data_IF_759565896434
#
_entry.id   IF_759565896434
#
_cell.length_a   1.000
_cell.length_b   1.000
_cell.length_c   1.000
_cell.angle_alpha   90.00
_cell.angle_beta   90.00
_cell.angle_gamma   90.00
#
_symmetry.space_group_name_H-M   'P 1'
#
loop_
_entity.id
_entity.type
_entity.pdbx_description
1 polymer ?
#
# COMPACT_ATOMS: atom_id res chain seq x y z
N UNK A 1 8.46 18.94 -6.19
CA UNK A 1 9.13 17.82 -5.48
C UNK A 1 8.80 16.97 -6.73
N UNK A 2 10.31 15.81 -6.54
CA UNK A 2 9.40 14.58 -7.57
C UNK A 2 8.57 13.62 -6.58
N UNK A 3 7.51 12.84 -7.88
CA UNK A 3 6.89 11.97 -7.05
C UNK A 3 7.40 10.70 -6.96
N UNK A 4 7.21 9.51 -6.07
CA UNK A 4 8.48 8.48 -5.57
C UNK A 4 7.94 7.79 -7.10
N UNK A 5 8.62 6.70 -6.96
CA UNK A 5 9.02 5.97 -8.68
C UNK A 5 8.10 4.56 -7.65
N UNK A 6 7.42 4.00 -9.15
CA UNK A 6 6.22 3.11 -8.72
C UNK A 6 7.00 1.52 -8.31
N UNK A 7 6.89 0.83 -8.00
CA UNK A 7 7.47 -0.58 -8.07
C UNK A 7 6.46 -1.52 -9.08
N UNK A 8 7.49 -2.36 -10.08
CA UNK A 8 6.55 -2.91 -11.15
C UNK A 8 5.30 -3.20 -11.19
N UNK A 9 4.90 -3.94 -9.58
CA UNK A 9 3.76 -4.34 -9.27
C UNK A 9 2.86 -3.65 -8.71
N UNK A 10 3.46 -2.23 -8.65
CA UNK A 10 2.17 -1.33 -8.25
C UNK A 10 0.61 -1.53 -8.85
N UNK A 11 0.47 -1.43 -10.21
CA UNK A 11 -1.03 -1.68 -11.23
C UNK A 11 -1.13 -3.17 -10.65
N UNK A 12 -0.65 -4.49 -10.96
CA UNK A 12 -1.32 -5.06 -10.32
C UNK A 12 -1.85 -5.34 -9.16
N UNK A 13 -1.10 -4.99 -7.88
CA UNK A 13 -2.01 -4.87 -7.24
C UNK A 13 -3.55 -3.92 -6.52
N UNK A 14 -2.83 -2.98 -7.02
CA UNK A 14 -4.10 -1.60 -7.18
C UNK A 14 -5.26 -2.25 -7.97
N UNK A 15 -5.36 -3.17 -9.23
CA UNK A 15 -5.93 -3.08 -10.04
C UNK A 15 -6.98 -4.74 -9.42
N UNK A 16 -5.91 -5.15 -9.12
CA UNK A 16 -6.10 -6.80 -8.14
C UNK A 16 -7.50 -6.03 -7.09
N UNK A 17 -7.28 -5.16 -6.12
CA UNK A 17 -8.03 -5.06 -5.39
C UNK A 17 -9.38 -3.87 -5.67
N UNK A 18 -9.30 -3.75 -6.94
CA UNK A 18 -10.52 -2.80 -7.44
C UNK A 18 -11.62 -3.85 -7.75
N UNK A 19 -10.63 -5.03 -8.96
CA UNK A 19 -11.23 -6.26 -8.92
C UNK A 19 -12.14 -7.31 -7.67
N UNK A 20 -11.66 -6.33 -6.64
CA UNK A 20 -12.02 -7.81 -5.20
C UNK A 20 -13.58 -6.28 -4.97
N UNK A 21 -13.34 -5.24 -5.18
CA UNK A 21 -14.60 -4.27 -4.88
C UNK A 21 -13.90 -2.94 -3.96
N UNK A 22 -12.42 -3.13 -3.81
CA UNK A 22 -12.30 -1.86 -3.09
C UNK A 22 -12.15 -1.01 -3.80
N UNK A 23 -12.67 0.31 -3.42
CA UNK A 23 -11.99 1.80 -3.97
C UNK A 23 -10.74 1.86 -3.86
N UNK A 24 -9.94 2.53 -4.58
CA UNK A 24 -8.47 2.21 -4.99
C UNK A 24 -7.72 3.82 -5.23
N UNK A 25 -7.52 4.74 -4.44
CA UNK A 25 -7.06 6.20 -5.08
C UNK A 25 -5.46 6.21 -4.91
N UNK A 26 -4.89 6.41 -6.31
CA UNK A 26 -3.24 6.19 -6.36
C UNK A 26 -2.82 7.41 -5.91
N UNK A 27 -1.85 7.47 -4.55
CA UNK A 27 -1.43 8.16 -4.05
C UNK A 27 0.23 8.46 -3.93
N UNK A 28 0.64 7.77 -4.96
CA UNK A 28 2.19 7.36 -5.48
C UNK A 28 2.71 8.94 -5.89
N UNK A 29 2.29 10.21 -6.40
CA UNK A 29 2.40 10.77 -6.43
C UNK A 29 3.43 11.89 -5.34
N UNK A 30 2.49 11.77 -4.44
CA UNK A 30 2.85 12.58 -2.83
C UNK A 30 3.85 12.84 -2.78
N UNK A 31 4.68 11.74 -2.62
CA UNK A 31 6.18 11.47 -1.92
C UNK A 31 5.84 11.58 -0.35
N UNK A 32 6.90 12.00 0.06
CA UNK A 32 7.36 12.20 1.13
C UNK A 32 7.31 10.86 2.27
N UNK A 33 7.40 9.90 2.03
CA UNK A 33 6.69 8.81 2.73
C UNK A 33 5.45 8.43 2.65
N UNK A 34 4.47 9.25 2.33
CA UNK A 34 3.09 8.43 2.18
C UNK A 34 2.77 7.83 1.03
N UNK A 35 1.77 6.90 1.93
CA UNK A 35 1.68 5.24 0.59
C UNK A 35 1.61 5.43 -0.48
N UNK A 36 1.49 4.24 -1.10
CA UNK A 36 1.28 4.32 -2.50
C UNK A 36 -0.34 4.49 -2.89
N UNK A 37 -1.13 3.84 -2.05
CA UNK A 37 -2.86 4.29 -2.75
C UNK A 37 -3.24 4.39 -1.10
N UNK A 38 -4.81 4.64 -0.87
CA UNK A 38 -5.79 4.67 -0.55
C UNK A 38 -6.76 3.79 -0.68
N UNK A 39 -7.07 3.11 -0.05
CA UNK A 39 -8.30 2.25 -0.22
C UNK A 39 -9.73 2.14 0.79
N UNK A 40 -10.39 2.00 0.16
CA UNK A 40 -11.56 1.71 1.12
C UNK A 40 -13.04 0.89 1.01
N UNK A 41 -13.36 0.54 1.43
CA UNK A 41 -14.74 -0.36 1.69
C UNK A 41 -15.71 -0.07 2.74
N UNK A 42 -17.00 0.05 2.26
CA UNK A 42 -18.00 -0.02 3.39
C UNK A 42 -17.70 0.73 4.57
N UNK A 43 -17.41 1.67 4.77
CA UNK A 43 -16.86 2.89 5.28
C UNK A 43 -15.74 2.71 6.21
N UNK A 44 -14.87 1.30 6.07
CA UNK A 44 -13.49 1.13 6.38
C UNK A 44 -12.42 1.85 5.21
N UNK A 45 -11.27 1.82 5.78
CA UNK A 45 -10.32 2.40 4.85
C UNK A 45 -8.70 2.37 5.51
N UNK A 46 -8.02 2.43 4.57
CA UNK A 46 -6.77 2.38 4.92
C UNK A 46 -5.33 2.42 3.62
N UNK A 47 -4.40 2.57 4.43
CA UNK A 47 -3.27 3.11 3.45
C UNK A 47 -2.30 1.80 2.90
N UNK A 48 -2.19 2.12 1.75
CA UNK A 48 -1.12 0.40 1.17
C UNK A 48 0.14 1.02 0.89
N UNK A 49 1.41 0.70 1.70
CA UNK A 49 2.42 0.61 1.01
C UNK A 49 3.22 -0.48 -0.05
N UNK A 50 3.52 -0.60 -1.17
CA UNK A 50 3.23 -1.30 -2.09
C UNK A 50 5.06 -1.31 -2.68
N UNK A 51 5.94 -2.62 -2.12
CA UNK A 51 7.20 -3.00 -1.96
C UNK A 51 7.02 -4.35 -3.86
N UNK A 52 7.86 -4.21 -4.19
CA UNK A 52 8.05 -5.83 -5.40
C UNK A 52 8.43 -6.73 -4.30
N UNK A 53 7.90 -7.85 -4.03
CA UNK A 53 7.80 -8.77 -3.70
C UNK A 53 8.89 -9.99 -4.23
N UNK A 54 9.44 -9.83 -5.87
CA UNK A 54 10.37 -10.53 -6.94
C UNK A 54 11.68 -9.38 -6.48
N UNK A 55 12.13 -8.74 -5.55
CA UNK A 55 13.13 -7.81 -4.89
C UNK A 55 13.73 -8.56 -4.09
N UNK A 56 15.05 -8.59 -3.64
CA UNK A 56 15.71 -9.05 -2.52
C UNK A 56 14.52 -8.23 -1.21
N UNK A 57 15.09 -9.02 -0.31
CA UNK A 57 14.51 -8.34 0.75
C UNK A 57 14.92 -6.94 1.28
N UNK A 58 16.01 -6.38 1.14
CA UNK A 58 16.29 -5.10 1.63
C UNK A 58 16.11 -4.11 -0.11
N UNK A 59 15.04 -4.65 -0.25
CA UNK A 59 14.65 -3.21 -1.48
C UNK A 59 12.85 -3.91 -1.09
N UNK A 60 12.52 -4.31 0.07
CA UNK A 60 11.23 -4.60 0.37
C UNK A 60 11.32 -3.81 1.59
N UNK A 61 12.21 -3.10 2.37
CA UNK A 61 11.94 -2.44 3.65
C UNK A 61 11.68 -1.33 3.07
N UNK A 62 10.78 -0.38 3.86
CA UNK A 62 10.42 0.82 3.88
C UNK A 62 12.21 2.17 4.19
N UNK A 63 12.03 3.03 3.05
CA UNK A 63 12.35 4.01 3.22
C UNK A 63 12.55 4.84 4.72
N UNK A 64 13.54 5.63 4.84
CA UNK A 64 13.18 6.59 5.84
C UNK A 64 11.93 7.43 6.04
N UNK A 65 11.72 7.97 5.68
CA UNK A 65 10.30 9.08 4.88
C UNK A 65 9.41 8.13 5.36
N UNK A 66 9.27 6.70 4.83
CA UNK A 66 8.12 5.97 4.64
C UNK A 66 7.96 5.12 6.07
N UNK A 67 8.99 5.00 7.31
CA UNK A 67 9.38 4.46 8.04
C UNK A 67 8.65 5.67 8.92
N UNK A 68 8.99 6.61 8.98
CA UNK A 68 8.70 8.01 10.14
C UNK A 68 6.95 8.14 9.62
N UNK A 69 6.25 8.04 8.27
CA UNK A 69 5.19 7.78 8.51
C UNK A 69 4.50 6.93 9.16
N UNK A 70 4.58 5.62 8.66
CA UNK A 70 4.07 4.34 9.23
C UNK A 70 4.19 4.20 11.14
N UNK A 71 5.49 5.23 11.70
CA UNK A 71 5.61 5.15 12.91
C UNK A 71 4.43 6.35 13.43
N UNK A 72 4.07 7.36 12.71
CA UNK A 72 3.21 8.27 13.16
C UNK A 72 1.44 7.96 12.99
N UNK A 73 0.99 7.35 11.97
CA UNK A 73 0.23 6.93 11.48
C UNK A 73 -0.66 5.85 12.78
N UNK A 74 -1.83 6.28 13.21
CA UNK A 74 -2.41 5.29 14.14
C UNK A 74 -3.66 4.70 13.33
N UNK A 75 -4.13 4.74 11.77
CA UNK A 75 -4.58 4.10 10.99
C UNK A 75 -4.48 2.80 10.43
N UNK A 76 -5.19 2.11 9.57
CA UNK A 76 -5.22 0.78 9.45
C UNK A 76 -3.67 1.01 8.28
N UNK A 77 -2.92 -0.09 8.87
CA UNK A 77 -1.68 0.43 7.11
C UNK A 77 -1.34 -1.22 7.27
N UNK A 78 -0.89 -1.75 5.78
CA UNK A 78 -0.70 -2.65 4.93
C UNK A 78 0.93 -2.09 4.37
N UNK A 79 1.13 -3.03 4.52
CA UNK A 79 3.16 -3.19 3.60
C UNK A 79 2.51 -4.55 2.67
N UNK A 80 2.68 -4.11 1.59
CA UNK A 80 2.25 -5.52 0.46
C UNK A 80 3.11 -5.61 -0.19
N UNK A 81 3.48 -6.94 -0.53
CA UNK A 81 4.96 -7.35 -1.69
C UNK A 81 3.85 -7.73 -3.06
N UNK A 82 2.33 -8.28 -3.18
CA UNK A 82 2.12 -8.90 -3.64
C UNK A 82 0.65 -8.83 -3.62
N UNK A 83 -0.36 -9.03 -4.91
CA UNK A 83 -1.92 -8.58 -4.94
C UNK A 83 -2.45 -9.54 -3.75
N UNK A 84 -2.00 -10.77 -3.81
CA UNK A 84 -3.12 -11.68 -2.66
C UNK A 84 -2.19 -11.13 -1.26
N UNK A 85 -1.41 -10.70 -1.00
CA UNK A 85 -0.74 -10.23 0.05
C UNK A 85 -1.45 -9.26 0.71
N UNK A 86 -2.02 -7.98 -0.12
CA UNK A 86 -2.90 -6.86 -0.02
C UNK A 86 -3.93 -7.38 0.24
N UNK A 87 -4.46 -8.44 -0.63
CA UNK A 87 -6.00 -8.73 -0.03
C UNK A 87 -6.11 -9.51 1.06
N UNK A 88 -5.09 -10.19 1.36
CA UNK A 88 -5.02 -10.53 2.52
C UNK A 88 -5.00 -10.10 4.05
N UNK A 89 -4.10 -8.91 3.97
CA UNK A 89 -3.90 -8.22 4.90
C UNK A 89 -4.84 -7.15 5.21
N UNK A 90 -5.98 -6.47 3.77
CA UNK A 90 -6.95 -6.09 4.10
C UNK A 90 -8.17 -6.53 4.89
N UNK A 91 -8.25 -7.71 4.34
CA UNK A 91 -9.35 -8.92 4.43
C UNK A 91 -9.32 -8.91 6.07
N UNK A 92 -8.18 -9.41 6.62
CA UNK A 92 -7.73 -9.08 8.51
C UNK A 92 -8.32 -8.47 9.07
N UNK A 93 -7.90 -6.97 8.57
CA UNK A 93 -7.95 -5.64 9.41
C UNK A 93 -9.75 -5.36 9.45
N UNK A 94 -10.09 -5.72 7.80
CA UNK A 94 -11.49 -4.74 7.73
C UNK A 94 -12.37 -6.34 8.48
N UNK A 95 -12.58 -7.20 8.80
CA UNK A 95 -13.28 -8.33 9.46
C UNK A 95 -12.41 -8.57 11.20
N UNK A 96 -11.55 -7.61 11.50
CA UNK A 96 -11.41 -7.58 12.93
C UNK A 96 -11.89 -6.89 13.95
#
# INVERSE_FOLDING_TARGET
>A
MRAKRKDKNHNAVTDYLRGLGWSVFDTSALGRGFPDCVVGRRGFAAVVEIKDGAKPPSKQRLTPCEQTFCENWTGPYVLATTPEDAAQQLYALWTA
#
